data_IF_746141138813
#
_entry.id   IF_746141138813
#
_cell.length_a   1.000
_cell.length_b   1.000
_cell.length_c   1.000
_cell.angle_alpha   90.00
_cell.angle_beta   90.00
_cell.angle_gamma   90.00
#
_symmetry.space_group_name_H-M   'P 1'
#
loop_
_entity.id
_entity.type
_entity.pdbx_description
1 polymer ?
#
# COMPACT_ATOMS: atom_id res chain seq x y z
N UNK A 1 -19.14 8.80 -16.78
CA UNK A 1 -17.86 8.43 -15.50
C UNK A 1 -17.18 9.10 -16.05
N UNK A 2 -16.97 10.01 -14.47
CA UNK A 2 -15.80 11.20 -14.29
C UNK A 2 -14.33 9.96 -14.39
N UNK A 3 -13.39 10.92 -14.12
CA UNK A 3 -11.92 10.21 -13.86
C UNK A 3 -11.86 10.14 -12.32
N UNK A 4 -12.30 11.10 -11.77
CA UNK A 4 -13.15 10.49 -10.15
C UNK A 4 -13.34 9.18 -9.55
N UNK A 5 -14.61 8.95 -10.60
CA UNK A 5 -15.46 7.99 -10.51
C UNK A 5 -14.59 7.03 -10.68
N UNK A 6 -14.02 6.82 -11.97
CA UNK A 6 -13.15 5.50 -12.41
C UNK A 6 -11.72 5.25 -11.25
N UNK A 7 -11.02 6.00 -11.08
CA UNK A 7 -10.43 6.06 -9.95
C UNK A 7 -10.79 5.50 -8.54
N UNK A 8 -12.43 6.00 -7.59
CA UNK A 8 -12.52 5.09 -6.70
C UNK A 8 -12.98 3.62 -7.02
N UNK A 9 -13.24 3.49 -8.11
CA UNK A 9 -13.90 2.16 -8.52
C UNK A 9 -12.49 1.24 -8.26
N UNK A 10 -11.65 1.77 -9.02
CA UNK A 10 -9.93 0.93 -9.21
C UNK A 10 -9.59 0.69 -8.04
N UNK A 11 -10.19 2.05 -6.65
CA UNK A 11 -9.15 1.44 -5.01
C UNK A 11 -9.74 0.76 -5.31
N UNK A 12 -11.25 0.87 -4.84
CA UNK A 12 -12.19 -0.53 -4.58
C UNK A 12 -11.70 -1.95 -4.64
N UNK A 13 -11.80 -1.87 -6.40
CA UNK A 13 -11.63 -3.40 -7.11
C UNK A 13 -10.22 -3.77 -6.55
N UNK A 14 -9.14 -2.79 -6.19
CA UNK A 14 -7.94 -2.92 -5.89
C UNK A 14 -8.18 -3.81 -4.75
N UNK A 15 -8.49 -3.40 -3.57
CA UNK A 15 -8.82 -3.80 -2.10
C UNK A 15 -9.82 -4.94 -2.00
N UNK A 16 -10.75 -5.56 -2.99
CA UNK A 16 -11.52 -6.36 -3.34
C UNK A 16 -10.44 -7.87 -4.08
N UNK A 17 -9.24 -7.49 -4.71
CA UNK A 17 -8.45 -8.04 -5.26
C UNK A 17 -7.53 -8.79 -4.19
N UNK A 18 -6.51 -7.74 -3.36
CA UNK A 18 -6.30 -7.95 -2.65
C UNK A 18 -6.63 -9.12 -1.80
N UNK A 19 -7.85 -8.59 -1.16
CA UNK A 19 -8.61 -10.08 -0.23
C UNK A 19 -8.61 -11.23 -0.88
N UNK A 20 -9.25 -10.88 -2.12
CA UNK A 20 -9.42 -12.63 -2.88
C UNK A 20 -8.05 -13.55 -3.26
N UNK A 21 -7.14 -12.60 -3.24
CA UNK A 21 -5.36 -12.57 -3.83
C UNK A 21 -4.72 -13.67 -2.23
N UNK A 22 -5.73 -13.23 -1.12
CA UNK A 22 -5.01 -13.73 -0.09
C UNK A 22 -3.45 -12.85 0.80
N UNK A 23 -3.82 -11.85 0.31
CA UNK A 23 -3.22 -10.82 0.66
C UNK A 23 -3.01 -9.95 1.46
N UNK A 24 -4.19 -9.79 1.92
CA UNK A 24 -5.26 -9.42 3.21
C UNK A 24 -6.38 -10.23 4.08
N UNK A 25 -6.60 -10.05 5.23
CA UNK A 25 -7.89 -10.97 5.86
C UNK A 25 -8.32 -9.25 6.25
N UNK A 26 -8.72 -9.36 7.02
CA UNK A 26 -9.21 -8.00 8.11
C UNK A 26 -8.77 -6.42 7.97
N UNK A 27 -7.10 -6.58 7.68
CA UNK A 27 -6.25 -5.69 7.61
C UNK A 27 -5.75 -5.16 6.51
N UNK A 28 -5.31 -4.35 5.92
CA UNK A 28 -4.63 -4.39 5.30
C UNK A 28 -5.36 -2.82 3.98
N UNK A 29 -4.49 -1.91 3.14
CA UNK A 29 -5.83 -1.25 2.29
C UNK A 29 -4.87 -0.79 1.38
N UNK A 30 -5.54 -0.65 -0.27
CA UNK A 30 -4.86 0.10 -1.32
C UNK A 30 -5.56 1.51 -1.39
N UNK A 31 -4.82 2.12 -2.09
CA UNK A 31 -5.06 4.02 -2.32
C UNK A 31 -4.47 3.91 -3.60
N UNK A 32 -5.00 5.45 -4.27
CA UNK A 32 -4.76 5.92 -4.97
C UNK A 32 -4.26 7.77 -4.63
N UNK A 33 -3.17 8.08 -5.05
CA UNK A 33 -3.48 9.17 -5.61
C UNK A 33 -4.17 10.00 -6.42
N UNK A 34 -4.41 11.82 -5.97
CA UNK A 34 -5.80 12.37 -6.64
C UNK A 34 -4.83 13.09 -7.31
N UNK A 35 -5.11 13.24 -8.82
CA UNK A 35 -4.39 14.24 -9.59
C UNK A 35 -4.78 15.54 -9.23
N UNK A 36 -3.72 16.57 -9.16
CA UNK A 36 -3.58 17.65 -9.18
C UNK A 36 -3.92 18.00 -7.48
N UNK A 37 -3.92 17.33 -6.85
CA UNK A 37 -3.96 17.28 -4.91
C UNK A 37 -3.06 16.76 -4.44
N UNK A 38 -2.74 17.16 -3.29
CA UNK A 38 -1.61 16.55 -2.27
C UNK A 38 -2.98 15.74 -1.21
N UNK A 39 -3.50 15.08 -1.58
CA UNK A 39 -4.73 14.27 -1.13
C UNK A 39 -4.42 12.31 -2.23
N UNK A 40 -5.16 11.74 -1.26
CA UNK A 40 -5.49 10.28 -1.50
C UNK A 40 -6.50 9.78 -1.44
N UNK A 41 -7.40 8.79 -2.18
CA UNK A 41 -8.53 7.88 -2.03
C UNK A 41 -8.20 6.25 -0.97
N UNK A 42 -8.85 6.72 0.00
CA UNK A 42 -8.10 5.28 0.48
C UNK A 42 -9.83 4.71 1.33
N UNK A 43 -10.01 3.75 1.44
CA UNK A 43 -11.03 2.96 2.01
C UNK A 43 -11.15 3.30 3.59
N UNK A 44 -12.53 3.46 3.77
CA UNK A 44 -12.60 3.47 5.73
C UNK A 44 -11.46 2.04 6.21
N UNK A 45 -11.91 2.22 7.60
CA UNK A 45 -11.29 1.11 8.34
C UNK A 45 -12.25 0.13 8.71
N UNK A 46 -12.26 -0.65 7.81
CA UNK A 46 -13.29 -1.84 7.51
C UNK A 46 -12.43 -2.77 6.35
N UNK A 47 -12.95 -4.54 6.47
CA UNK A 47 -12.68 -5.19 5.41
C UNK A 47 -12.22 -4.98 4.10
N UNK A 48 -10.83 -4.93 3.56
CA UNK A 48 -10.79 -4.58 2.34
C UNK A 48 -11.97 -5.17 1.40
N UNK A 49 -12.28 -6.70 1.51
CA UNK A 49 -13.23 -7.10 0.83
C UNK A 49 -14.80 -6.49 0.99
N UNK A 50 -15.32 -5.29 1.49
CA UNK A 50 -16.30 -4.83 1.70
C UNK A 50 -15.98 -2.86 1.31
N UNK A 51 -15.00 -3.00 -0.24
CA UNK A 51 -14.58 -1.55 -0.34
C UNK A 51 -15.12 -1.45 -1.15
N UNK A 52 -16.28 -0.27 -1.17
CA UNK A 52 -16.66 0.00 -2.04
C UNK A 52 -16.68 1.91 -2.42
N UNK A 53 -16.77 2.23 -3.86
CA UNK A 53 -16.76 3.06 -4.12
C UNK A 53 -17.39 4.58 -3.95
N UNK A 54 -18.32 4.31 -3.47
CA UNK A 54 -19.26 5.07 -2.55
C UNK A 54 -19.09 6.03 -1.30
N UNK A 55 -18.13 4.66 -0.64
CA UNK A 55 -17.77 4.50 0.82
C UNK A 55 -16.19 4.82 1.03
N UNK A 56 -15.30 5.55 -0.02
CA UNK A 56 -13.73 5.91 0.34
C UNK A 56 -13.74 7.36 0.86
N UNK A 57 -12.62 7.34 1.59
CA UNK A 57 -12.05 8.64 2.31
C UNK A 57 -11.46 9.30 0.98
N UNK A 58 -11.13 11.04 1.26
CA UNK A 58 -10.10 11.49 0.55
C UNK A 58 -9.06 11.88 2.12
N UNK A 59 -8.00 11.88 1.70
CA UNK A 59 -7.29 11.85 2.76
C UNK A 59 -6.17 13.13 2.73
N UNK A 60 -5.64 14.10 2.63
CA UNK A 60 -4.62 14.93 2.70
C UNK A 60 -3.16 13.99 2.99
N UNK A 61 -1.74 14.47 2.54
CA UNK A 61 -0.66 13.64 3.13
C UNK A 61 -0.56 13.76 4.41
N UNK A 62 -0.70 14.97 5.05
CA UNK A 62 -0.80 15.53 6.37
C UNK A 62 -1.72 14.93 7.49
N UNK A 63 -2.72 13.67 6.67
CA UNK A 63 -3.47 12.83 7.75
C UNK A 63 -4.60 13.14 7.99
N UNK A 64 -4.76 14.36 7.48
CA UNK A 64 -6.29 14.75 7.61
C UNK A 64 -7.30 14.13 6.56
N UNK A 65 -8.52 14.09 7.16
CA UNK A 65 -10.01 13.44 6.43
C UNK A 65 -10.29 14.94 5.24
N UNK A 66 -10.51 14.90 4.11
CA UNK A 66 -10.54 15.78 3.19
C UNK A 66 -11.89 15.83 2.94
N UNK A 67 -12.52 14.63 3.03
CA UNK A 67 -13.80 13.96 2.35
C UNK A 67 -14.44 12.67 2.55
N UNK A 68 -15.60 12.51 2.86
CA UNK A 68 -15.83 10.91 2.73
C UNK A 68 -16.27 11.04 4.40
N UNK A 69 -17.15 9.74 4.80
CA UNK A 69 -17.25 9.94 6.38
C UNK A 69 -16.87 8.25 6.65
N UNK A 70 -16.67 8.35 7.88
CA UNK A 70 -15.93 6.96 8.58
C UNK A 70 -14.29 7.12 9.06
N UNK A 71 -14.47 6.29 9.61
CA UNK A 71 -12.95 6.17 10.71
C UNK A 71 -11.54 5.94 9.44
N UNK A 72 -10.53 6.50 9.00
CA UNK A 72 -9.52 6.41 8.61
C UNK A 72 -8.60 5.10 8.90
N UNK A 73 -8.16 4.19 8.52
CA UNK A 73 -7.47 3.51 9.04
C UNK A 73 -5.75 3.44 9.65
N UNK A 74 -5.51 3.19 10.97
CA UNK A 74 -4.84 3.47 12.03
C UNK A 74 -3.34 3.65 11.30
N UNK A 75 -3.28 3.16 10.09
CA UNK A 75 -1.88 3.17 9.23
C UNK A 75 -1.91 4.04 7.86
N UNK A 76 -2.59 4.80 7.77
CA UNK A 76 -3.40 5.80 6.59
C UNK A 76 -1.57 6.44 6.65
N UNK A 77 -1.02 6.59 7.27
CA UNK A 77 -0.24 7.40 7.56
C UNK A 77 1.13 6.70 6.41
N UNK A 78 1.39 5.50 6.24
CA UNK A 78 2.22 4.93 5.35
C UNK A 78 2.17 5.25 4.19
N UNK A 79 0.11 5.75 3.33
CA UNK A 79 -0.19 6.33 2.53
C UNK A 79 0.89 7.70 2.46
N UNK A 80 0.08 8.26 3.05
CA UNK A 80 0.47 9.49 3.21
C UNK A 80 1.72 9.97 3.21
N UNK A 81 2.27 9.43 3.83
CA UNK A 81 4.51 9.78 3.84
C UNK A 81 4.68 9.08 2.17
N UNK A 82 4.44 7.80 2.01
CA UNK A 82 4.94 7.59 0.62
C UNK A 82 4.47 9.12 -0.39
N UNK A 83 3.45 8.97 -0.31
CA UNK A 83 3.29 9.97 -1.45
C UNK A 83 3.57 11.37 -1.02
N UNK A 84 3.64 11.90 -0.39
CA UNK A 84 4.52 13.00 0.28
C UNK A 84 5.91 12.53 -0.31
N UNK A 85 6.16 12.26 -0.22
CA UNK A 85 7.57 11.68 -0.33
C UNK A 85 8.40 11.60 -1.85
N UNK A 86 7.35 10.87 -3.10
CA UNK A 86 6.87 10.06 -3.80
C UNK A 86 6.48 10.77 -5.53
N UNK A 87 6.40 11.84 -5.34
CA UNK A 87 5.58 12.26 -6.70
C UNK A 87 5.59 11.22 -7.82
N UNK A 88 6.47 10.81 -8.23
CA UNK A 88 6.06 9.46 -8.97
C UNK A 88 5.07 8.39 -8.56
N UNK A 89 4.77 8.64 -7.48
CA UNK A 89 3.91 7.17 -6.53
C UNK A 89 2.28 8.01 -7.04
N UNK A 90 1.54 7.01 -7.86
CA UNK A 90 -0.03 6.95 -8.04
C UNK A 90 -0.82 6.34 -7.19
N UNK A 91 0.06 4.69 -7.05
CA UNK A 91 -0.96 4.03 -5.91
C UNK A 91 0.02 3.17 -4.81
N UNK A 92 -0.59 3.18 -3.83
CA UNK A 92 -0.02 2.44 -2.81
C UNK A 92 -0.76 1.23 -2.39
N UNK A 93 0.02 0.25 -2.40
CA UNK A 93 -0.45 -0.45 -1.78
C UNK A 93 0.01 -1.61 -0.03
N UNK A 94 -0.71 -1.43 0.87
CA UNK A 94 -0.52 -1.93 2.45
C UNK A 94 -0.68 -3.66 2.63
N UNK A 95 -0.48 -4.54 2.63
CA UNK A 95 -0.54 -5.80 2.55
C UNK A 95 -0.13 -6.75 3.48
N UNK A 96 -0.28 -8.04 3.70
CA UNK A 96 0.13 -8.76 4.63
C UNK A 96 0.25 -9.85 4.12
N UNK A 97 1.25 -10.15 2.81
CA UNK A 97 1.14 -11.11 2.31
C UNK A 97 2.07 -12.49 2.92
N UNK A 98 1.48 -13.63 3.58
CA UNK A 98 1.83 -14.76 4.29
C UNK A 98 3.57 -14.95 3.92
N UNK A 99 4.08 -15.21 2.77
CA UNK A 99 5.33 -15.17 2.41
C UNK A 99 6.52 -14.64 2.91
N UNK A 100 6.05 -13.08 2.25
CA UNK A 100 6.42 -12.15 2.64
C UNK A 100 7.28 -11.64 4.06
N UNK A 101 5.44 -11.71 4.92
CA UNK A 101 5.85 -12.05 6.40
C UNK A 101 6.68 -12.93 7.11
N UNK A 102 6.73 -14.62 6.66
CA UNK A 102 7.98 -15.72 7.15
C UNK A 102 9.12 -14.87 6.55
N UNK A 103 9.39 -14.39 5.70
CA UNK A 103 10.47 -14.19 5.01
C UNK A 103 11.41 -13.07 6.24
N UNK A 104 10.31 -12.24 6.12
CA UNK A 104 11.09 -10.79 7.28
C UNK A 104 11.75 -11.31 8.32
N UNK A 105 10.51 -12.27 9.12
CA UNK A 105 10.62 -12.69 10.18
C UNK A 105 11.99 -13.61 10.54
N UNK A 106 12.89 -14.30 9.51
CA UNK A 106 13.59 -14.97 9.56
C UNK A 106 14.93 -14.06 9.14
N UNK A 107 14.45 -13.02 8.58
CA UNK A 107 16.01 -12.14 7.92
C UNK A 107 16.08 -12.13 7.12
N UNK A 108 15.27 -12.65 6.18
CA UNK A 108 15.54 -13.10 4.57
C UNK A 108 14.31 -11.91 3.83
N UNK A 109 14.84 -11.71 2.48
CA UNK A 109 14.04 -10.78 1.93
C UNK A 109 13.40 -11.45 0.36
N UNK A 110 12.55 -10.69 -0.56
CA UNK A 110 12.77 -11.10 -1.65
C UNK A 110 13.86 -10.56 -2.74
N UNK A 111 14.32 -11.23 -3.39
CA UNK A 111 15.50 -10.91 -4.71
C UNK A 111 14.70 -11.09 -5.92
N UNK A 112 15.17 -10.72 -6.64
CA UNK A 112 15.09 -10.82 -8.23
C UNK A 112 15.18 -12.14 -9.01
N UNK A 113 15.28 -13.23 -8.49
CA UNK A 113 15.24 -14.71 -8.45
C UNK A 113 14.47 -15.77 -9.71
N UNK A 114 13.71 -14.73 -10.23
CA UNK A 114 12.76 -15.13 -11.13
C UNK A 114 11.50 -13.75 -11.78
N UNK A 115 11.32 -14.17 -12.77
CA UNK A 115 10.19 -13.45 -13.63
C UNK A 115 9.85 -12.30 -12.68
N UNK A 116 8.81 -12.81 -11.55
CA UNK A 116 7.73 -11.86 -10.89
C UNK A 116 8.41 -11.03 -9.70
N UNK A 117 9.41 -11.71 -9.48
CA UNK A 117 10.60 -11.00 -8.36
C UNK A 117 11.39 -10.14 -9.33
N UNK A 118 11.76 -10.21 -10.35
CA UNK A 118 12.33 -9.31 -11.17
C UNK A 118 11.75 -8.05 -11.44
N UNK A 119 10.26 -8.36 -11.81
CA UNK A 119 9.49 -7.15 -12.46
C UNK A 119 9.29 -6.11 -11.13
N UNK A 120 9.16 -6.71 -10.00
CA UNK A 120 8.86 -5.97 -8.57
C UNK A 120 10.15 -5.65 -8.04
N UNK A 121 10.99 -6.27 -8.09
CA UNK A 121 12.39 -5.53 -7.47
C UNK A 121 13.53 -5.64 -7.64
N UNK A 122 14.18 -5.06 -8.21
CA UNK A 122 15.49 -4.83 -9.12
C UNK A 122 17.21 -5.18 -8.13
N UNK A 123 16.72 -5.45 -7.27
CA UNK A 123 17.31 -5.63 -6.04
C UNK A 123 16.68 -6.37 -4.76
N UNK A 124 17.73 -6.95 -3.74
CA UNK A 124 16.94 -7.54 -2.60
C UNK A 124 15.65 -6.17 -1.74
N UNK A 125 14.70 -6.61 -1.84
CA UNK A 125 13.52 -5.34 -1.07
C UNK A 125 14.07 -4.64 -0.13
N UNK A 126 14.19 -3.84 0.25
CA UNK A 126 14.47 -3.48 1.74
C UNK A 126 13.52 -3.99 2.64
N UNK A 127 13.69 -3.76 4.42
CA UNK A 127 13.35 -4.54 5.44
C UNK A 127 13.24 -3.28 6.02
N UNK A 128 11.87 -2.92 6.44
CA UNK A 128 11.52 -1.72 7.68
C UNK A 128 12.14 -2.95 8.94
N UNK A 129 13.14 -2.71 9.66
CA UNK A 129 13.36 -3.34 10.69
C UNK A 129 12.21 -3.32 12.21
N UNK A 130 11.70 -1.89 12.57
CA UNK A 130 10.59 -1.95 13.28
C UNK A 130 9.21 -3.00 13.22
N UNK A 131 9.21 -3.40 14.09
CA UNK A 131 7.38 -3.85 14.84
C UNK A 131 6.37 -3.39 14.88
N UNK A 132 6.71 -2.00 15.19
CA UNK A 132 5.70 -1.38 15.72
C UNK A 132 4.29 -1.56 14.41
N UNK A 133 3.47 -0.87 14.64
CA UNK A 133 1.82 -0.34 13.53
C UNK A 133 2.75 1.19 13.26
N UNK A 134 2.37 1.68 11.74
CA UNK A 134 2.82 2.63 11.48
C UNK A 134 1.91 3.55 11.84
N UNK A 135 1.67 3.88 12.85
CA UNK A 135 0.67 4.90 12.83
C UNK A 135 0.65 6.35 13.56
N UNK A 136 1.51 7.00 13.02
CA UNK A 136 2.26 8.33 13.51
C UNK A 136 2.87 9.11 12.17
N UNK A 137 2.96 10.17 12.04
CA UNK A 137 3.54 10.89 10.80
C UNK A 137 4.88 10.46 10.81
N UNK A 138 5.74 10.56 12.17
CA UNK A 138 6.97 10.00 12.32
C UNK A 138 7.43 9.00 11.31
N UNK A 139 6.50 7.96 11.89
CA UNK A 139 6.42 6.45 11.57
C UNK A 139 6.78 6.32 10.14
N UNK A 140 5.32 7.00 9.71
CA UNK A 140 5.35 7.31 8.17
C UNK A 140 6.31 7.37 7.50
N UNK A 141 7.10 8.59 7.69
CA UNK A 141 8.62 9.47 7.16
C UNK A 141 9.41 7.78 6.90
N UNK A 142 9.70 7.35 8.31
CA UNK A 142 10.28 6.64 8.39
C UNK A 142 10.40 5.59 7.57
N UNK A 143 8.99 5.04 7.17
CA UNK A 143 8.75 3.97 6.51
C UNK A 143 8.77 4.55 5.22
N UNK A 144 8.16 5.74 4.74
CA UNK A 144 8.74 5.73 3.22
C UNK A 144 10.00 6.08 2.62
N UNK A 145 11.28 6.66 3.65
CA UNK A 145 12.67 7.01 3.71
C UNK A 145 13.10 5.42 3.26
N UNK A 146 13.04 4.38 4.45
CA UNK A 146 13.19 2.91 4.08
C UNK A 146 12.84 2.21 2.42
N UNK A 147 11.99 2.69 2.09
CA UNK A 147 11.48 2.64 0.91
C UNK A 147 12.09 3.00 -0.29
N UNK A 148 12.91 4.65 0.22
CA UNK A 148 13.74 5.23 -0.96
C UNK A 148 12.74 5.10 -1.81
N UNK A 149 13.50 4.67 -3.12
CA UNK A 149 13.04 5.10 -4.56
C UNK A 149 12.38 3.82 -5.24
N UNK A 150 12.71 2.22 -4.01
CA UNK A 150 11.85 1.14 -4.63
C UNK A 150 10.60 0.65 -5.06
N UNK A 151 10.35 -0.09 -5.20
CA UNK A 151 8.29 -0.21 -5.20
C UNK A 151 8.18 -1.22 -4.40
N UNK A 152 8.80 -2.13 -3.48
CA UNK A 152 8.43 -2.24 -2.56
C UNK A 152 9.32 -2.84 -1.07
N UNK A 153 8.77 -2.48 -0.03
CA UNK A 153 9.32 -2.76 1.37
C UNK A 153 8.60 -3.58 2.10
N UNK A 154 9.33 -5.04 2.91
CA UNK A 154 8.84 -5.57 3.95
C UNK A 154 8.80 -5.00 4.97
N UNK A 155 7.79 -5.16 5.79
CA UNK A 155 7.29 -4.98 7.51
C UNK A 155 7.81 -5.81 7.89
N UNK A 156 8.92 -5.86 9.15
CA UNK A 156 9.34 -6.67 9.33
C UNK A 156 8.07 -7.84 10.73
N UNK A 157 7.86 -8.57 10.20
CA UNK A 157 7.02 -9.46 11.01
C UNK A 157 5.59 -9.18 10.41
N UNK A 158 4.82 -7.89 9.57
CA UNK A 158 4.12 -7.31 9.86
C UNK A 158 3.56 -7.37 8.52
N UNK A 159 4.38 -7.31 7.66
CA UNK A 159 3.69 -6.79 6.12
C UNK A 159 4.51 -6.54 4.81
N UNK A 160 4.19 -6.00 3.86
CA UNK A 160 4.98 -5.26 2.96
C UNK A 160 3.74 -3.96 2.37
N UNK A 161 4.99 -2.48 1.78
CA UNK A 161 4.08 -1.88 1.14
C UNK A 161 4.71 -1.74 -0.70
N UNK A 162 3.46 -1.89 -1.07
CA UNK A 162 4.39 -1.68 -2.60
C UNK A 162 3.73 -0.01 -3.00
N UNK A 163 4.34 0.48 -3.65
CA UNK A 163 4.26 1.88 -4.53
C UNK A 163 4.55 1.98 -5.65
N UNK A 164 3.46 2.33 -6.65
CA UNK A 164 3.47 2.50 -8.30
C UNK A 164 2.97 3.66 -8.73
N UNK A 165 3.19 3.58 -9.86
CA UNK A 165 2.57 4.90 -10.94
C UNK A 165 0.76 5.02 -10.70
N UNK A 166 0.37 3.74 -10.55
CA UNK A 166 -0.98 3.74 -10.43
C UNK A 166 -1.22 2.48 -9.62
N UNK A 167 -2.93 2.72 -9.11
CA UNK A 167 -3.26 1.72 -8.03
C UNK A 167 -3.57 0.29 -8.81
N UNK A 168 -3.32 0.17 -10.05
CA UNK A 168 -3.62 -1.27 -11.21
C UNK A 168 -2.40 -1.75 -10.79
N UNK A 169 -1.17 -1.23 -11.03
CA UNK A 169 0.11 -1.61 -10.57
C UNK A 169 0.74 -1.84 -9.40
N UNK A 170 0.14 -1.14 -8.76
CA UNK A 170 0.11 -1.70 -7.30
C UNK A 170 -0.19 -2.73 -6.68
N UNK A 171 -1.19 -3.36 -6.98
CA UNK A 171 -1.93 -3.90 -6.67
C UNK A 171 -1.64 -5.89 -7.07
N UNK A 172 -1.23 -5.49 -8.52
CA UNK A 172 -0.23 -6.62 -9.42
C UNK A 172 0.77 -7.02 -8.81
N UNK A 173 1.60 -5.71 -8.30
CA UNK A 173 2.86 -5.54 -8.32
C UNK A 173 2.72 -6.52 -6.47
N UNK A 174 1.87 -6.22 -6.01
CA UNK A 174 1.69 -6.92 -4.77
C UNK A 174 1.23 -8.34 -4.31
N UNK A 175 0.73 -8.90 -5.67
CA UNK A 175 0.12 -10.29 -5.88
C UNK A 175 1.82 -10.65 -5.96
N UNK A 176 2.47 -10.38 -7.32
CA UNK A 176 3.80 -10.27 -7.38
C UNK A 176 5.11 -10.81 -6.83
N UNK A 177 4.90 -9.65 -5.47
CA UNK A 177 5.68 -9.86 -4.22
C UNK A 177 5.27 -10.88 -3.55
N UNK A 178 4.37 -11.50 -3.54
CA UNK A 178 3.92 -12.64 -2.48
C UNK A 178 4.54 -14.03 -3.44
N UNK A 179 4.42 -13.70 -4.57
CA UNK A 179 4.38 -14.80 -5.66
C UNK A 179 6.22 -15.12 -5.73
N UNK A 180 7.20 -13.98 -5.44
CA UNK A 180 8.83 -13.87 -4.98
C UNK A 180 9.10 -14.47 -3.81
N UNK A 181 8.03 -14.61 -3.01
CA UNK A 181 8.35 -14.43 -1.69
C UNK A 181 8.37 -16.17 -1.08
#
# INVERSE_FOLDING_TARGET
MTADEALRRDVATANRIAHAAGLVTAFGHVSARLPGRDAFVIPTRASPMLADAERLLVMSFDGDVLEGEGLPNSEAWIHARIYAARPDVGGVAHVHPPACVALSQIGATVRPLHNSGAVVVQQAAPVYERIDLITTRDLGDQAAAALGAGRALLLRGHGANVAESDVRRAIVLACFLEEAA
#
